data_IF_962081830934
#
_entry.id   IF_962081830934
#
_cell.length_a   1.000
_cell.length_b   1.000
_cell.length_c   1.000
_cell.angle_alpha   90.00
_cell.angle_beta   90.00
_cell.angle_gamma   90.00
#
_symmetry.space_group_name_H-M   'P 1'
#
loop_
_entity.id
_entity.type
_entity.pdbx_description
1 polymer ?
#
# COMPACT_ATOMS: atom_id res chain seq x y z
N UNK A 1 -35.33 -46.40 -27.81
CA UNK A 1 -34.61 -47.76 -29.14
C UNK A 1 -33.27 -47.94 -28.67
N UNK A 2 -33.10 -49.01 -28.30
CA UNK A 2 -31.94 -49.81 -27.74
C UNK A 2 -30.83 -49.64 -28.85
N UNK A 3 -29.63 -49.90 -28.28
CA UNK A 3 -28.65 -51.03 -29.47
C UNK A 3 -27.18 -50.57 -28.40
N UNK A 4 -27.09 -52.04 -27.77
CA UNK A 4 -25.48 -52.47 -27.21
C UNK A 4 -24.43 -52.78 -28.19
N UNK A 5 -23.30 -52.63 -27.65
CA UNK A 5 -21.80 -53.41 -28.41
C UNK A 5 -20.88 -53.21 -27.39
N UNK A 6 -19.96 -53.56 -26.97
CA UNK A 6 -19.53 -55.21 -26.87
C UNK A 6 -18.12 -55.46 -26.93
N UNK A 7 -17.72 -55.83 -25.78
CA UNK A 7 -16.19 -56.45 -25.41
C UNK A 7 -15.14 -57.00 -26.00
N UNK A 8 -13.86 -56.25 -25.64
CA UNK A 8 -12.69 -57.45 -25.61
C UNK A 8 -11.79 -57.50 -24.66
N UNK A 9 -11.67 -58.51 -23.77
CA UNK A 9 -10.73 -58.53 -22.77
C UNK A 9 -9.53 -59.18 -24.02
N UNK A 10 -8.67 -59.40 -23.10
CA UNK A 10 -6.99 -59.82 -23.48
C UNK A 10 -6.23 -60.38 -22.15
N UNK A 11 -6.11 -61.75 -22.28
CA UNK A 11 -5.44 -62.45 -21.18
C UNK A 11 -4.07 -62.89 -21.93
N UNK A 12 -2.19 -62.80 -21.28
CA UNK A 12 -1.96 -63.54 -21.64
C UNK A 12 -0.92 -63.51 -20.73
N UNK A 13 -0.21 -63.88 -19.79
CA UNK A 13 0.47 -65.73 -19.66
C UNK A 13 2.00 -65.83 -19.73
N UNK A 14 2.49 -65.74 -18.32
CA UNK A 14 4.21 -66.10 -18.29
C UNK A 14 4.22 -66.70 -16.75
N UNK A 15 4.62 -68.05 -16.53
CA UNK A 15 4.76 -68.68 -15.77
C UNK A 15 6.10 -68.77 -15.62
N UNK A 16 6.65 -68.41 -13.93
CA UNK A 16 7.74 -69.43 -13.22
C UNK A 16 9.10 -69.22 -13.49
N UNK A 17 10.53 -68.87 -13.05
CA UNK A 17 11.35 -69.60 -12.73
C UNK A 17 11.91 -69.47 -11.55
N UNK A 18 12.12 -70.25 -10.41
CA UNK A 18 12.84 -70.17 -9.24
C UNK A 18 14.48 -70.50 -9.16
N UNK A 19 14.76 -69.45 -7.87
CA UNK A 19 16.07 -70.11 -8.06
C UNK A 19 16.63 -69.56 -6.70
N UNK A 20 17.12 -70.68 -5.64
CA UNK A 20 17.35 -70.63 -3.90
C UNK A 20 18.97 -69.78 -4.15
N UNK A 21 19.65 -69.31 -3.15
CA UNK A 21 20.50 -69.81 -2.56
C UNK A 21 20.93 -68.38 -1.17
N UNK A 22 20.85 -68.83 0.27
CA UNK A 22 21.18 -68.94 1.71
C UNK A 22 22.23 -67.37 1.40
N UNK A 23 21.84 -66.50 2.81
CA UNK A 23 22.80 -66.53 4.15
C UNK A 23 23.66 -65.49 4.55
N UNK A 24 23.53 -64.92 5.35
CA UNK A 24 24.40 -64.60 6.36
C UNK A 24 24.30 -63.11 6.78
N UNK A 25 24.09 -62.54 7.92
CA UNK A 25 23.88 -61.25 8.98
C UNK A 25 25.30 -60.46 8.97
N UNK A 26 25.13 -59.30 9.17
CA UNK A 26 25.58 -58.57 10.18
C UNK A 26 25.77 -56.87 10.37
N UNK A 27 25.26 -56.26 11.06
CA UNK A 27 25.34 -55.40 11.86
C UNK A 27 26.34 -54.15 10.93
N UNK A 28 25.49 -52.45 11.08
CA UNK A 28 26.33 -51.44 11.01
C UNK A 28 25.20 -50.57 11.14
N UNK A 29 24.41 -49.71 12.54
CA UNK A 29 24.23 -49.08 12.69
C UNK A 29 25.16 -47.26 12.25
N UNK A 30 24.87 -46.77 11.49
CA UNK A 30 25.48 -45.83 11.10
C UNK A 30 24.66 -44.94 10.92
N UNK A 31 24.22 -43.45 11.73
CA UNK A 31 23.69 -42.65 12.05
C UNK A 31 24.21 -41.31 11.25
N UNK A 32 23.97 -41.27 10.36
CA UNK A 32 24.61 -39.73 9.03
C UNK A 32 23.66 -38.82 9.40
N UNK A 33 24.37 -37.60 9.41
CA UNK A 33 23.99 -36.21 8.95
C UNK A 33 22.29 -35.64 9.19
N UNK A 34 21.99 -35.63 10.34
CA UNK A 34 20.88 -34.17 10.25
C UNK A 34 21.64 -33.53 10.60
N UNK A 35 22.14 -32.88 9.43
CA UNK A 35 22.48 -31.48 9.41
C UNK A 35 21.02 -30.65 9.11
N UNK A 36 20.84 -30.13 10.44
CA UNK A 36 19.80 -28.68 10.91
C UNK A 36 20.05 -27.60 9.79
N UNK A 37 19.22 -27.79 8.70
CA UNK A 37 19.39 -26.42 7.75
C UNK A 37 18.22 -25.59 8.54
N UNK A 38 18.65 -24.57 9.40
CA UNK A 38 18.09 -23.11 9.94
C UNK A 38 16.64 -23.27 8.76
N UNK A 39 15.47 -23.84 9.08
CA UNK A 39 14.46 -22.69 8.46
C UNK A 39 14.54 -21.87 8.30
N UNK A 40 14.42 -21.11 7.12
CA UNK A 40 14.01 -19.93 6.50
C UNK A 40 12.92 -19.96 7.24
N UNK A 41 12.79 -18.89 8.14
CA UNK A 41 11.51 -18.27 8.77
C UNK A 41 10.83 -17.24 7.70
N UNK A 42 9.94 -17.93 7.64
CA UNK A 42 8.63 -17.21 7.35
C UNK A 42 8.55 -16.13 7.24
N UNK A 43 8.84 -14.99 7.74
CA UNK A 43 8.95 -13.68 7.94
C UNK A 43 8.09 -13.30 6.68
N UNK A 44 6.49 -13.68 6.90
CA UNK A 44 5.23 -13.44 6.11
C UNK A 44 4.77 -11.84 6.99
N UNK A 45 5.47 -10.95 7.16
CA UNK A 45 5.21 -9.50 7.59
C UNK A 45 4.92 -8.69 6.07
N UNK A 46 4.58 -9.11 4.60
CA UNK A 46 4.72 -7.96 3.60
C UNK A 46 3.01 -7.22 3.71
N UNK A 47 3.55 -6.12 4.56
CA UNK A 47 2.92 -5.10 3.93
C UNK A 47 3.40 -4.41 2.41
N UNK A 48 1.85 -4.95 1.88
CA UNK A 48 1.79 -5.15 -0.19
C UNK A 48 3.40 -5.22 -0.79
N UNK A 49 3.01 -4.95 -1.83
CA UNK A 49 4.04 -5.23 -3.26
C UNK A 49 5.08 -4.31 -3.03
N UNK A 50 5.00 -3.16 -2.45
CA UNK A 50 5.85 -2.07 -2.47
C UNK A 50 6.80 -1.73 -0.99
N UNK A 51 6.43 -2.46 -0.22
CA UNK A 51 6.89 -2.46 0.82
C UNK A 51 8.73 -2.53 1.50
N UNK A 52 8.71 -3.15 0.48
CA UNK A 52 10.65 -3.61 0.46
C UNK A 52 11.58 -2.68 0.66
N UNK A 53 12.59 -2.39 1.09
CA UNK A 53 13.71 -1.94 0.45
C UNK A 53 14.49 -1.94 -1.08
N UNK A 54 14.80 -0.60 -1.88
CA UNK A 54 15.58 -1.06 -3.24
C UNK A 54 16.83 -2.67 -2.86
N UNK A 55 16.62 -3.35 -3.09
CA UNK A 55 18.02 -4.34 -3.90
C UNK A 55 19.31 -3.80 -4.22
N UNK A 56 19.20 -3.04 -5.42
CA UNK A 56 20.26 -2.31 -5.92
C UNK A 56 20.24 -0.91 -5.34
N UNK A 57 21.22 -0.12 -5.43
CA UNK A 57 21.78 1.27 -5.48
C UNK A 57 21.16 2.54 -6.10
N UNK A 58 20.63 2.46 -7.59
CA UNK A 58 19.51 2.96 -7.83
C UNK A 58 18.74 2.28 -8.43
N UNK A 59 16.83 2.68 -8.24
CA UNK A 59 16.33 2.66 -8.93
C UNK A 59 15.68 3.59 -10.13
N UNK A 60 15.29 2.89 -11.12
CA UNK A 60 14.90 3.26 -12.27
C UNK A 60 13.02 3.56 -12.20
N UNK A 61 12.56 4.46 -13.23
CA UNK A 61 11.42 5.24 -12.82
C UNK A 61 10.62 4.80 -13.78
N UNK A 62 9.46 4.02 -13.72
CA UNK A 62 8.43 3.35 -14.73
C UNK A 62 6.89 4.42 -14.48
N UNK A 63 6.51 4.28 -15.59
CA UNK A 63 4.87 4.80 -15.66
C UNK A 63 3.89 3.30 -15.63
N UNK A 64 3.14 3.59 -14.64
CA UNK A 64 2.39 2.17 -14.69
C UNK A 64 0.68 2.85 -14.93
N UNK A 65 0.08 2.55 -16.44
CA UNK A 65 -1.24 2.82 -16.81
C UNK A 65 -1.84 1.61 -16.61
N UNK A 66 -2.95 1.66 -15.98
CA UNK A 66 -3.89 -0.03 -15.71
C UNK A 66 -5.49 1.00 -15.97
N UNK A 67 -6.34 0.36 -16.57
CA UNK A 67 -7.45 0.41 -16.92
C UNK A 67 -8.37 -0.38 -16.16
N UNK A 68 -9.47 0.16 -15.37
CA UNK A 68 -9.94 -1.11 -14.70
C UNK A 68 -10.82 -1.68 -15.93
N UNK A 69 -12.06 -2.59 -15.43
CA UNK A 69 -12.91 -3.47 -16.37
C UNK A 69 -14.11 -2.49 -16.53
N UNK A 70 -14.55 -2.56 -17.89
CA UNK A 70 -15.88 -1.64 -17.90
C UNK A 70 -16.98 -2.36 -17.65
N UNK A 71 -17.07 -3.14 -17.30
CA UNK A 71 -18.30 -3.79 -16.50
C UNK A 71 -18.94 -3.12 -15.26
N UNK A 72 -20.16 -2.90 -15.20
CA UNK A 72 -20.69 -2.99 -14.27
C UNK A 72 -20.19 -2.91 -12.49
N UNK A 73 -19.55 -3.75 -12.28
CA UNK A 73 -19.66 -4.54 -11.25
C UNK A 73 -18.04 -3.38 -11.05
N UNK A 74 -17.45 -3.07 -11.86
CA UNK A 74 -15.89 -2.43 -11.84
C UNK A 74 -15.65 -2.13 -10.60
N UNK A 75 -16.33 -0.48 -10.91
CA UNK A 75 -16.50 0.34 -9.47
C UNK A 75 -16.82 0.44 -8.27
N UNK A 76 -17.22 -1.25 -8.05
CA UNK A 76 -17.80 -1.91 -6.88
C UNK A 76 -16.99 -2.31 -6.47
N UNK A 77 -16.09 -3.24 -6.96
CA UNK A 77 -15.08 -4.09 -6.81
C UNK A 77 -14.13 -2.98 -6.60
N UNK A 78 -13.44 -1.96 -7.38
CA UNK A 78 -13.00 -0.87 -6.74
C UNK A 78 -12.81 -0.42 -4.94
N UNK A 79 -13.96 0.49 -5.22
CA UNK A 79 -14.07 0.82 -3.50
C UNK A 79 -14.25 -0.65 -2.62
N UNK A 80 -14.42 -1.70 -2.55
CA UNK A 80 -14.39 -2.98 -2.00
C UNK A 80 -13.06 -3.12 -1.30
N UNK A 81 -11.77 -3.11 -2.46
CA UNK A 81 -10.40 -3.60 -1.93
C UNK A 81 -9.70 -1.95 -2.19
N UNK A 82 -9.89 -0.80 -2.08
CA UNK A 82 -9.39 0.54 -2.22
C UNK A 82 -8.91 0.62 -1.24
N UNK A 83 -9.34 0.45 -0.15
CA UNK A 83 -8.69 0.62 1.93
C UNK A 83 -7.11 0.09 1.56
N UNK A 84 -7.03 -1.26 1.42
CA UNK A 84 -5.86 -2.14 1.23
C UNK A 84 -5.05 -1.79 0.40
N UNK A 85 -5.56 -1.78 -1.42
CA UNK A 85 -4.59 -0.87 -2.07
C UNK A 85 -3.88 0.72 -1.89
N UNK A 86 -4.67 1.42 -0.70
CA UNK A 86 -4.36 2.55 -0.97
C UNK A 86 -3.41 2.60 0.73
N UNK A 87 -3.51 1.54 1.66
CA UNK A 87 -2.66 0.65 2.41
C UNK A 87 -1.11 0.81 2.02
N UNK A 88 -1.12 -0.42 1.13
CA UNK A 88 -0.08 -0.88 0.29
C UNK A 88 0.96 0.51 -0.37
N UNK A 89 -0.04 0.75 -1.24
CA UNK A 89 0.59 2.75 -2.02
C UNK A 89 1.24 3.65 -1.36
N UNK A 90 0.43 3.80 0.10
CA UNK A 90 1.18 4.48 1.42
C UNK A 90 2.48 3.83 1.68
N UNK A 91 2.45 2.51 1.93
CA UNK A 91 3.85 1.36 2.53
C UNK A 91 4.97 1.59 1.55
N UNK A 92 4.70 1.99 0.06
CA UNK A 92 5.38 1.88 -1.16
C UNK A 92 5.93 3.50 -0.53
N UNK A 93 5.26 4.44 -0.84
CA UNK A 93 5.34 5.86 -0.66
C UNK A 93 6.42 5.72 0.35
N UNK A 94 6.52 5.24 1.46
CA UNK A 94 7.24 5.42 2.85
C UNK A 94 8.56 5.03 2.48
N UNK A 95 8.67 3.84 1.55
CA UNK A 95 9.91 2.66 1.34
C UNK A 95 10.22 3.48 -0.04
N UNK A 96 9.90 4.73 -0.04
CA UNK A 96 10.80 5.21 -1.73
C UNK A 96 10.24 4.47 -3.01
N UNK A 97 9.39 3.82 -2.94
CA UNK A 97 9.16 3.39 -4.62
C UNK A 97 7.93 3.37 -5.05
N UNK A 98 7.21 4.28 -4.56
CA UNK A 98 5.71 5.12 -5.35
C UNK A 98 6.35 6.21 -5.33
N UNK A 99 5.92 7.30 -6.10
CA UNK A 99 6.35 8.35 -6.26
C UNK A 99 5.22 9.57 -6.27
N UNK A 100 4.10 8.65 -6.99
CA UNK A 100 2.98 9.10 -7.67
C UNK A 100 1.83 8.67 -7.59
N UNK A 101 0.62 8.42 -7.35
CA UNK A 101 -0.44 7.65 -7.93
C UNK A 101 -2.09 8.63 -7.65
N UNK A 102 -2.76 7.71 -8.86
CA UNK A 102 -3.83 8.79 -8.97
C UNK A 102 -4.86 7.49 -9.84
N UNK A 103 -6.25 8.36 -9.71
CA UNK A 103 -6.85 7.20 -10.68
C UNK A 103 -7.39 8.60 -11.78
N UNK A 104 -7.49 7.69 -12.86
CA UNK A 104 -7.90 7.93 -14.35
C UNK A 104 -9.52 8.27 -13.92
N UNK A 105 -10.03 9.47 -14.30
CA UNK A 105 -11.59 9.36 -14.76
C UNK A 105 -11.77 8.96 -16.13
N UNK A 106 -13.61 8.44 -16.03
CA UNK A 106 -13.88 8.45 -17.46
C UNK A 106 -14.84 9.73 -17.85
N UNK A 107 -14.72 10.36 -17.14
CA UNK A 107 -15.42 11.94 -17.38
C UNK A 107 -14.56 13.01 -16.92
N UNK A 108 -14.67 13.84 -18.18
CA UNK A 108 -14.11 15.49 -17.71
C UNK A 108 -14.97 15.95 -15.85
N UNK A 109 -13.74 17.23 -15.57
CA UNK A 109 -14.51 17.34 -14.50
C UNK A 109 -15.64 18.52 -14.41
N UNK A 110 -16.31 18.82 -15.64
CA UNK A 110 -16.91 19.63 -15.71
C UNK A 110 -18.23 18.91 -16.61
N UNK A 111 -18.14 17.59 -16.08
CA UNK A 111 -19.17 16.76 -16.37
C UNK A 111 -19.88 15.92 -15.09
N UNK A 112 -18.87 16.17 -13.92
CA UNK A 112 -18.96 15.44 -13.02
C UNK A 112 -19.77 16.56 -11.58
N UNK A 113 -20.76 16.05 -10.72
CA UNK A 113 -21.43 16.52 -10.28
C UNK A 113 -21.05 16.45 -8.86
N UNK A 114 -20.65 17.98 -8.22
CA UNK A 114 -20.14 18.46 -7.02
C UNK A 114 -20.49 17.27 -6.27
N UNK A 115 -21.51 17.15 -6.05
CA UNK A 115 -22.37 16.28 -4.43
C UNK A 115 -22.21 14.85 -4.71
N UNK A 116 -21.77 14.28 -5.92
CA UNK A 116 -21.60 13.01 -6.30
C UNK A 116 -19.85 12.73 -6.20
N UNK A 117 -19.15 13.83 -6.50
CA UNK A 117 -17.77 13.87 -7.07
C UNK A 117 -17.01 12.45 -7.60
N UNK A 118 -15.79 12.63 -7.83
CA UNK A 118 -15.18 11.84 -8.88
C UNK A 118 -15.18 10.11 -8.78
N UNK A 119 -15.33 10.07 -7.52
CA UNK A 119 -15.18 8.38 -7.30
C UNK A 119 -16.09 7.82 -7.60
N UNK A 120 -16.96 7.79 -8.28
CA UNK A 120 -17.66 7.01 -9.44
C UNK A 120 -17.57 7.06 -10.61
N UNK A 121 -16.64 7.83 -11.14
CA UNK A 121 -16.38 8.09 -12.10
C UNK A 121 -15.02 7.83 -12.52
N UNK A 122 -13.86 7.09 -11.33
CA UNK A 122 -12.87 6.09 -11.19
C UNK A 122 -13.04 5.29 -12.54
N UNK A 123 -12.34 4.87 -13.29
CA UNK A 123 -12.04 4.39 -14.52
C UNK A 123 -10.54 3.17 -14.84
N UNK A 124 -9.91 3.68 -13.87
CA UNK A 124 -8.51 3.12 -14.13
C UNK A 124 -7.41 4.43 -12.79
N UNK A 125 -6.26 3.64 -13.10
CA UNK A 125 -4.98 4.40 -11.78
C UNK A 125 -4.08 4.81 -13.35
N UNK A 126 -3.14 6.06 -12.14
CA UNK A 126 -1.59 5.86 -13.17
C UNK A 126 -1.05 6.15 -11.60
N UNK A 127 0.28 4.97 -12.24
CA UNK A 127 1.18 5.47 -10.36
C UNK A 127 2.50 5.99 -11.47
N UNK A 128 3.57 6.70 -10.94
CA UNK A 128 5.06 6.86 -11.04
C UNK A 128 6.13 6.11 -9.80
N UNK A 129 6.59 4.92 -10.42
CA UNK A 129 6.92 4.05 -9.48
C UNK A 129 8.55 3.87 -9.65
N UNK A 130 8.97 3.60 -8.56
CA UNK A 130 10.88 2.80 -8.79
C UNK A 130 11.12 1.77 -8.46
N UNK A 131 11.36 1.05 -9.50
CA UNK A 131 11.81 -0.63 -9.74
C UNK A 131 13.09 -0.56 -9.56
N UNK A 132 13.78 -1.72 -9.89
CA UNK A 132 15.14 -2.52 -10.12
C UNK A 132 15.17 -2.84 -11.75
N UNK A 133 13.76 -3.43 -12.86
CA UNK A 133 13.83 -3.03 -14.04
C UNK A 133 12.23 -3.33 -13.99
N UNK A 134 11.71 -3.32 -15.16
CA UNK A 134 10.50 -3.25 -15.59
C UNK A 134 9.93 -4.64 -15.48
N UNK A 135 10.55 -5.84 -15.60
CA UNK A 135 10.21 -6.86 -15.25
C UNK A 135 9.71 -7.07 -13.60
N UNK A 136 10.59 -6.60 -12.16
CA UNK A 136 10.23 -6.10 -11.07
C UNK A 136 9.26 -5.46 -11.01
N UNK A 137 8.82 -4.67 -11.76
CA UNK A 137 7.30 -3.19 -11.28
C UNK A 137 6.90 -4.10 -12.09
N UNK A 138 6.55 -5.16 -12.86
CA UNK A 138 5.45 -5.39 -13.59
C UNK A 138 4.69 -7.01 -12.65
N UNK A 139 5.89 -7.59 -11.79
CA UNK A 139 5.78 -8.47 -10.83
C UNK A 139 5.05 -7.84 -9.50
N UNK A 140 5.31 -6.43 -9.60
CA UNK A 140 4.85 -6.17 -8.15
C UNK A 140 3.63 -5.44 -8.38
N UNK A 141 3.39 -4.89 -9.56
CA UNK A 141 2.07 -4.60 -9.89
C UNK A 141 1.08 -5.99 -10.28
N UNK A 142 1.33 -6.69 -10.71
CA UNK A 142 0.75 -8.32 -10.76
C UNK A 142 0.33 -8.74 -9.46
N UNK A 143 0.85 -8.33 -8.27
CA UNK A 143 0.31 -8.70 -6.64
C UNK A 143 -0.46 -7.50 -5.70
N UNK A 144 -0.77 -6.39 -7.18
CA UNK A 144 -1.68 -5.22 -6.06
C UNK A 144 -3.32 -5.91 -6.15
N UNK A 145 -3.91 -5.04 -4.97
CA UNK A 145 -5.32 -5.20 -4.53
C UNK A 145 -6.03 -5.46 -5.76
N UNK A 146 -5.97 -4.73 -6.30
CA UNK A 146 -6.70 -4.36 -7.78
C UNK A 146 -6.71 -5.17 -9.07
N UNK A 147 -5.50 -5.61 -8.93
CA UNK A 147 -5.12 -7.08 -10.11
C UNK A 147 -5.58 -8.33 -9.58
N UNK A 148 -5.75 -8.40 -7.91
CA UNK A 148 -6.28 -10.01 -7.35
C UNK A 148 -7.73 -9.42 -7.00
N UNK A 149 -8.17 -8.79 -7.15
CA UNK A 149 -9.59 -7.81 -6.74
C UNK A 149 -10.27 -7.72 -7.90
N UNK A 150 -9.62 -8.00 -9.16
CA UNK A 150 -10.12 -8.06 -10.43
C UNK A 150 -11.09 -6.42 -10.94
N UNK A 151 -10.59 -5.67 -10.20
CA UNK A 151 -10.19 -4.27 -10.37
C UNK A 151 -9.96 -3.97 -11.84
N UNK A 152 -8.63 -3.83 -12.21
CA UNK A 152 -7.71 -3.97 -13.23
C UNK A 152 -7.74 -4.40 -14.68
N UNK A 153 -8.26 -4.38 -15.45
CA UNK A 153 -7.76 -5.15 -16.47
C UNK A 153 -6.45 -5.38 -16.72
N UNK A 154 -5.94 -6.68 -16.41
CA UNK A 154 -4.20 -7.14 -16.70
C UNK A 154 -4.03 -7.39 -18.23
N UNK A 155 -5.04 -6.70 -19.22
CA UNK A 155 -4.75 -7.10 -20.97
C UNK A 155 -4.39 -5.81 -21.53
N UNK A 156 -4.74 -4.98 -20.56
CA UNK A 156 -5.08 -3.20 -20.72
C UNK A 156 -3.64 -2.43 -19.93
N UNK A 157 -2.93 -3.11 -19.05
CA UNK A 157 -1.67 -2.65 -18.20
C UNK A 157 -0.76 -2.68 -19.57
N UNK A 158 -0.19 -0.94 -18.71
CA UNK A 158 0.93 -0.51 -19.76
C UNK A 158 2.13 -0.40 -19.09
N UNK A 159 3.08 -0.55 -19.19
CA UNK A 159 4.29 0.10 -18.18
C UNK A 159 5.25 0.31 -18.95
N UNK A 160 5.97 1.61 -18.76
CA UNK A 160 6.99 1.95 -19.85
C UNK A 160 8.19 2.47 -18.99
N UNK A 161 9.06 2.86 -19.16
CA UNK A 161 10.44 3.13 -18.86
C UNK A 161 9.92 4.61 -18.73
N UNK A 162 10.35 5.40 -17.72
CA UNK A 162 10.06 7.04 -17.94
C UNK A 162 10.74 7.81 -17.56
N UNK A 163 11.05 8.76 -17.96
CA UNK A 163 12.11 9.94 -17.77
C UNK A 163 11.24 11.11 -17.79
N UNK A 164 11.36 11.50 -16.18
CA UNK A 164 10.77 12.41 -15.49
C UNK A 164 11.48 14.44 -16.08
N UNK A 165 10.54 15.12 -16.92
CA UNK A 165 11.18 16.09 -17.22
C UNK A 165 11.79 17.16 -15.72
N UNK A 166 12.71 17.89 -15.84
CA UNK A 166 13.39 18.28 -14.99
C UNK A 166 13.04 19.95 -14.70
N UNK A 167 11.93 19.67 -14.18
CA UNK A 167 10.84 21.21 -13.96
C UNK A 167 11.47 21.95 -12.69
N UNK A 168 11.74 23.09 -12.55
CA UNK A 168 12.13 23.51 -11.26
C UNK A 168 10.90 23.87 -10.17
N UNK A 169 10.74 23.34 -9.31
CA UNK A 169 9.99 23.79 -8.32
C UNK A 169 10.78 24.84 -7.47
N UNK A 170 9.37 26.16 -7.96
CA UNK A 170 9.40 27.02 -7.11
C UNK A 170 9.44 27.10 -5.95
N UNK A 171 10.39 26.64 -5.01
CA UNK A 171 9.66 26.27 -3.00
C UNK A 171 10.12 27.80 -2.92
N UNK A 172 8.82 28.29 -3.21
CA UNK A 172 8.51 29.65 -3.02
C UNK A 172 7.57 30.40 -2.58
N UNK A 173 6.30 29.23 -2.53
CA UNK A 173 4.91 29.84 -2.25
C UNK A 173 4.22 29.10 -0.73
N UNK A 174 5.55 28.30 -0.34
CA UNK A 174 4.70 28.51 1.47
C UNK A 174 5.21 29.35 1.33
N UNK A 175 3.81 30.04 2.14
CA UNK A 175 3.76 31.00 3.45
C UNK A 175 4.74 30.43 4.95
N UNK A 176 6.03 31.09 4.62
CA UNK A 176 7.12 30.58 6.00
C UNK A 176 6.90 32.35 6.17
N UNK A 177 5.85 32.50 6.75
CA UNK A 177 6.08 33.67 7.94
C UNK A 177 7.21 33.22 8.68
N UNK A 178 8.41 33.95 8.51
CA UNK A 178 8.96 33.37 9.84
C UNK A 178 9.15 35.18 10.93
N UNK A 179 8.65 34.32 12.25
CA UNK A 179 9.18 34.85 12.95
C UNK A 179 10.24 35.57 12.58
N UNK A 180 10.77 36.90 12.86
CA UNK A 180 12.07 37.40 13.13
C UNK A 180 12.91 36.79 14.79
N UNK A 181 14.12 36.59 14.46
CA UNK A 181 15.30 35.86 15.68
C UNK A 181 14.45 36.87 16.46
N UNK A 182 14.15 36.54 17.32
CA UNK A 182 14.73 36.50 18.82
C UNK A 182 14.26 35.53 19.33
N UNK A 183 15.45 35.00 20.42
CA UNK A 183 15.22 33.96 21.64
C UNK A 183 14.80 32.16 21.54
N UNK A 184 15.66 31.73 21.27
CA UNK A 184 15.95 30.47 21.50
C UNK A 184 16.41 30.15 23.01
N UNK A 185 15.25 30.45 23.94
CA UNK A 185 16.13 30.03 25.31
C UNK A 185 15.05 29.80 26.11
N UNK A 186 15.19 27.91 26.62
CA UNK A 186 14.75 27.36 27.76
C UNK A 186 13.15 27.25 27.53
N UNK A 187 13.18 25.84 27.16
CA UNK A 187 12.23 24.92 27.14
C UNK A 187 12.02 24.22 28.87
N UNK A 188 12.41 24.72 29.60
CA UNK A 188 12.09 24.49 31.17
C UNK A 188 12.47 25.78 32.42
N UNK A 189 11.11 26.07 32.45
CA UNK A 189 11.19 27.02 32.88
C UNK A 189 10.90 26.37 34.44
N UNK A 190 11.54 26.96 35.38
CA UNK A 190 11.45 26.32 36.95
C UNK A 190 10.32 26.74 37.24
N UNK A 191 10.04 26.66 38.70
CA UNK A 191 8.49 26.78 39.37
C UNK A 191 8.87 28.47 40.06
N UNK A 192 10.05 28.73 40.61
CA UNK A 192 10.80 30.18 40.81
C UNK A 192 10.31 30.95 39.54
N UNK A 193 10.36 30.49 38.36
CA UNK A 193 10.29 31.73 37.15
C UNK A 193 8.93 32.11 37.25
N UNK A 194 8.02 31.12 37.15
CA UNK A 194 6.70 31.43 36.79
C UNK A 194 5.64 31.99 38.41
N UNK A 195 6.46 32.00 39.51
CA UNK A 195 5.74 33.04 40.25
C UNK A 195 6.70 34.29 40.75
N UNK A 196 7.33 35.03 39.74
CA UNK A 196 7.78 35.78 39.76
C UNK A 196 7.04 36.61 38.45
N UNK A 197 7.05 35.75 37.44
CA UNK A 197 5.95 36.27 36.13
C UNK A 197 4.35 36.65 37.15
N UNK A 198 3.91 36.00 37.93
CA UNK A 198 2.74 35.84 38.22
C UNK A 198 2.65 37.32 39.44
N UNK A 199 3.62 37.39 39.86
CA UNK A 199 3.83 38.61 41.02
C UNK A 199 3.92 39.83 40.03
N UNK A 200 4.55 40.22 39.09
CA UNK A 200 4.83 40.59 37.69
C UNK A 200 3.74 41.05 36.97
N UNK A 201 2.36 40.27 37.18
CA UNK A 201 1.18 40.85 36.06
C UNK A 201 1.43 40.12 34.74
N UNK A 202 1.95 39.27 34.74
CA UNK A 202 2.29 38.91 33.10
C UNK A 202 1.40 37.70 33.20
N UNK A 203 0.43 37.21 33.33
CA UNK A 203 -0.20 35.82 33.21
C UNK A 203 -1.77 35.89 32.01
N UNK A 204 -2.02 35.16 31.43
CA UNK A 204 -3.14 34.81 30.87
C UNK A 204 -4.60 35.57 31.47
N UNK A 205 -5.46 36.67 30.98
CA UNK A 205 -6.24 36.80 31.60
C UNK A 205 -7.61 36.90 31.93
N UNK A 206 -7.96 36.09 33.09
CA UNK A 206 -9.36 35.12 32.85
C UNK A 206 -10.31 36.48 32.60
N UNK A 207 -11.04 36.13 31.92
CA UNK A 207 -12.29 36.45 32.09
C UNK A 207 -13.45 35.97 33.51
N UNK A 208 -13.45 36.75 33.56
CA UNK A 208 -14.42 36.47 34.97
C UNK A 208 -16.17 36.58 34.66
N UNK A 209 -16.78 35.22 35.38
CA UNK A 209 -17.94 34.85 35.09
C UNK A 209 -18.96 36.13 35.49
N UNK A 210 -18.71 37.09 35.57
CA UNK A 210 -19.82 38.54 35.64
C UNK A 210 -19.13 39.33 34.60
N UNK A 211 -18.11 39.15 34.04
CA UNK A 211 -17.78 39.55 32.84
C UNK A 211 -18.94 38.87 31.04
N UNK A 212 -18.70 37.66 31.68
CA UNK A 212 -19.65 36.70 30.76
C UNK A 212 -21.33 36.72 30.63
N UNK A 213 -21.76 37.43 31.99
CA UNK A 213 -22.73 37.65 32.61
C UNK A 213 -23.38 38.98 31.70
N UNK A 214 -22.41 40.10 31.68
CA UNK A 214 -23.00 41.43 31.37
C UNK A 214 -22.87 41.39 29.56
N UNK A 215 -22.21 40.29 28.84
CA UNK A 215 -22.39 40.08 27.37
C UNK A 215 -23.84 39.41 27.01
N UNK A 216 -24.13 38.65 27.72
CA UNK A 216 -24.84 37.46 27.53
C UNK A 216 -26.24 38.56 27.93
N UNK A 217 -26.36 39.72 28.63
CA UNK A 217 -27.61 40.51 28.80
C UNK A 217 -27.82 41.69 27.45
N UNK A 218 -26.69 41.94 27.38
CA UNK A 218 -26.86 43.22 25.71
C UNK A 218 -27.35 42.53 24.54
N UNK A 219 -27.66 41.44 24.40
CA UNK A 219 -28.34 40.45 23.02
C UNK A 219 -29.90 40.27 22.99
N UNK A 220 -30.56 40.73 24.28
CA UNK A 220 -31.33 40.27 23.76
C UNK A 220 -32.30 41.58 23.31
N UNK A 221 -32.96 41.27 22.15
CA UNK A 221 -33.55 42.43 21.03
C UNK A 221 -34.78 42.93 21.83
N UNK A 222 -35.07 44.64 22.03
CA UNK A 222 -36.29 45.51 22.90
C UNK A 222 -37.70 45.02 21.88
N UNK A 223 -38.43 44.32 22.16
CA UNK A 223 -39.72 44.64 21.57
C UNK A 223 -40.07 46.08 21.37
#
# INVERSE_FOLDING_TARGET
>A
MSLFRGVARSALGGAFTQRSVSSASATRFATAAGAAASGSGSESSSSGPWCDRASTPRLNRYLVVAEDFCDAGANARRFEVRERHLEHAQSGKRAGRIELGGALLRKDFCEIDQEVGAGPHMGGSVLVVLGESIQDVRDRVMKDEYVQGHVWDVEKIKIYPFLQAPLQTDAGADVATEPSKETRANANATLGQLRQDLAAGKGPKMITLGALRRMHQSTKPSH
#
